data_IF_210504237816
#
_entry.id   IF_210504237816
#
_cell.length_a   1.000
_cell.length_b   1.000
_cell.length_c   1.000
_cell.angle_alpha   90.00
_cell.angle_beta   90.00
_cell.angle_gamma   90.00
#
_symmetry.space_group_name_H-M   'P 1'
#
loop_
_entity.id
_entity.type
_entity.pdbx_description
1 polymer ?
#
# COMPACT_ATOMS: atom_id res chain seq x y z
N UNK A 1 6.25 15.74 -18.87
CA UNK A 1 6.10 14.48 -19.81
C UNK A 1 5.19 14.19 -20.87
N UNK A 2 5.70 14.78 -22.05
CA UNK A 2 5.07 14.54 -23.35
C UNK A 2 4.98 12.91 -23.81
N UNK A 3 3.86 12.88 -24.94
CA UNK A 3 4.27 11.69 -25.49
C UNK A 3 3.51 10.24 -25.06
N UNK A 4 2.73 10.36 -24.34
CA UNK A 4 1.32 9.51 -23.16
C UNK A 4 0.28 9.41 -23.67
N UNK A 5 -0.94 8.88 -24.00
CA UNK A 5 -2.22 8.98 -24.31
C UNK A 5 -2.77 8.06 -23.91
N UNK A 6 -3.69 8.02 -22.85
CA UNK A 6 -4.91 7.58 -22.42
C UNK A 6 -5.79 6.63 -23.20
N UNK A 7 -6.17 5.55 -23.62
CA UNK A 7 -7.00 5.02 -24.53
C UNK A 7 -8.18 3.92 -23.64
N UNK A 8 -9.24 4.18 -23.74
CA UNK A 8 -10.34 2.80 -23.27
C UNK A 8 -10.19 1.88 -24.59
N UNK A 9 -9.65 0.52 -23.99
CA UNK A 9 -9.85 -0.21 -24.51
C UNK A 9 -10.37 -1.17 -24.53
N UNK A 10 -12.05 -1.54 -25.27
CA UNK A 10 -12.87 -2.80 -24.92
C UNK A 10 -12.23 -3.96 -25.22
N UNK A 11 -12.96 -4.94 -24.09
CA UNK A 11 -12.40 -5.78 -24.63
C UNK A 11 -12.93 -7.39 -25.56
N UNK A 12 -12.14 -7.33 -26.43
CA UNK A 12 -12.82 -7.98 -27.81
C UNK A 12 -11.86 -8.79 -28.66
N UNK A 13 -11.87 -8.62 -30.00
CA UNK A 13 -10.86 -9.57 -30.68
C UNK A 13 -9.20 -8.61 -31.03
N UNK A 14 -8.05 -9.60 -30.74
CA UNK A 14 -7.04 -9.28 -30.71
C UNK A 14 -6.51 -8.21 -28.69
N UNK A 15 -7.45 -8.97 -27.69
CA UNK A 15 -7.02 -8.82 -26.84
C UNK A 15 -7.58 -10.07 -25.84
N UNK A 16 -6.35 -10.43 -25.51
CA UNK A 16 -5.97 -11.77 -24.74
C UNK A 16 -5.89 -11.40 -23.72
N UNK A 17 -5.92 -12.54 -22.52
CA UNK A 17 -5.88 -12.48 -21.18
C UNK A 17 -5.22 -13.86 -20.33
N UNK A 18 -4.38 -13.62 -19.66
CA UNK A 18 -3.81 -14.96 -19.17
C UNK A 18 -3.59 -14.70 -17.45
N UNK A 19 -4.76 -15.25 -16.46
CA UNK A 19 -4.28 -15.27 -15.36
C UNK A 19 -2.58 -15.45 -14.35
N UNK A 20 -2.20 -14.69 -13.55
CA UNK A 20 -0.54 -14.82 -13.06
C UNK A 20 -0.86 -15.42 -11.59
N UNK A 21 -0.05 -16.39 -11.46
CA UNK A 21 -0.40 -17.14 -9.89
C UNK A 21 0.89 -16.56 -9.08
N UNK A 22 0.35 -15.74 -8.18
CA UNK A 22 0.74 -14.49 -7.48
C UNK A 22 1.25 -14.88 -6.04
N UNK A 23 1.92 -14.82 -5.60
CA UNK A 23 2.33 -14.59 -4.36
C UNK A 23 1.37 -14.57 -2.87
N UNK A 24 0.61 -13.65 -3.80
CA UNK A 24 -0.69 -13.05 -2.38
C UNK A 24 -1.45 -12.25 -3.28
N UNK A 25 -2.64 -11.96 -2.58
CA UNK A 25 -3.92 -11.03 -3.14
C UNK A 25 -4.35 -11.98 -4.18
N UNK A 26 -4.59 -13.36 -4.14
CA UNK A 26 -5.38 -14.03 -4.87
C UNK A 26 -6.39 -13.49 -5.57
N UNK A 27 -7.48 -12.83 -4.56
CA UNK A 27 -8.62 -12.28 -4.96
C UNK A 27 -8.81 -11.37 -6.08
N UNK A 28 -7.49 -10.90 -5.98
CA UNK A 28 -7.26 -9.41 -7.50
C UNK A 28 -7.81 -9.81 -8.60
N UNK A 29 -7.10 -11.46 -8.39
CA UNK A 29 -7.24 -11.41 -10.40
C UNK A 29 -6.13 -10.89 -11.13
N UNK A 30 -4.89 -10.69 -10.70
CA UNK A 30 -3.80 -10.06 -11.54
C UNK A 30 -3.47 -11.51 -12.76
N UNK A 31 -3.45 -10.46 -13.67
CA UNK A 31 -3.89 -11.04 -15.20
C UNK A 31 -2.75 -10.19 -16.26
N UNK A 32 -1.52 -11.05 -17.07
CA UNK A 32 -1.35 -10.94 -17.89
C UNK A 32 -2.07 -10.26 -19.41
N UNK A 33 -2.40 -8.97 -19.78
CA UNK A 33 -2.91 -9.03 -20.74
C UNK A 33 -1.94 -8.32 -22.14
N UNK A 34 -2.63 -9.41 -23.24
CA UNK A 34 -1.87 -8.98 -24.27
C UNK A 34 -2.13 -8.21 -25.18
N UNK A 35 -2.24 -6.95 -26.21
CA UNK A 35 -2.83 -6.44 -27.41
C UNK A 35 -2.22 -7.15 -28.63
N UNK A 36 -2.80 -7.46 -29.81
CA UNK A 36 -2.63 -7.83 -31.06
C UNK A 36 -3.51 -7.27 -32.10
N UNK A 37 -2.64 -6.41 -32.62
CA UNK A 37 -3.12 -5.51 -34.04
C UNK A 37 -4.55 -4.84 -33.45
N UNK A 38 -5.32 -4.31 -32.31
CA UNK A 38 -6.61 -3.99 -31.85
C UNK A 38 -6.90 -2.60 -32.19
N UNK A 39 -8.25 -2.35 -32.66
CA UNK A 39 -8.28 -1.01 -33.50
C UNK A 39 -9.29 -0.94 -32.48
N UNK A 40 -9.09 0.44 -32.09
CA UNK A 40 -9.31 1.40 -30.83
C UNK A 40 -10.12 2.82 -31.75
N UNK A 41 -11.28 2.74 -31.40
CA UNK A 41 -11.83 4.40 -31.68
C UNK A 41 -11.20 5.05 -31.28
N UNK A 42 -11.06 6.28 -32.66
CA UNK A 42 -10.45 7.63 -31.67
C UNK A 42 -11.60 8.44 -30.49
N UNK A 43 -12.58 8.20 -30.88
CA UNK A 43 -13.57 8.48 -29.68
C UNK A 43 -13.28 8.37 -28.03
N UNK A 44 -12.75 6.42 -28.42
CA UNK A 44 -12.19 5.90 -26.73
C UNK A 44 -10.71 6.67 -26.38
N UNK A 45 -10.07 8.04 -26.83
CA UNK A 45 -9.17 8.86 -26.64
C UNK A 45 -9.81 9.45 -25.24
N UNK A 46 -9.13 9.23 -23.97
CA UNK A 46 -9.21 9.81 -23.07
C UNK A 46 -8.56 10.85 -22.85
N UNK A 47 -9.37 12.58 -23.26
CA UNK A 47 -8.72 13.70 -22.72
C UNK A 47 -7.86 14.06 -24.26
N UNK A 48 -6.65 14.41 -24.16
CA UNK A 48 -5.82 15.04 -25.08
C UNK A 48 -4.89 13.75 -25.50
N UNK A 49 -4.90 13.97 -26.77
CA UNK A 49 -3.52 12.74 -27.00
C UNK A 49 -2.26 13.69 -26.90
N UNK A 50 -1.11 12.70 -26.37
CA UNK A 50 0.39 13.50 -25.50
C UNK A 50 -0.13 13.97 -24.50
N UNK A 51 -1.23 13.89 -23.74
CA UNK A 51 -1.92 14.32 -22.76
C UNK A 51 -2.19 13.32 -21.51
N UNK A 52 -1.76 12.62 -21.60
CA UNK A 52 -2.83 10.99 -20.70
C UNK A 52 -1.48 10.92 -19.23
N UNK A 53 -0.32 11.60 -19.52
CA UNK A 53 0.14 11.37 -18.15
C UNK A 53 -0.30 12.49 -17.14
N UNK A 54 -0.94 13.31 -17.47
CA UNK A 54 -1.82 14.20 -16.42
C UNK A 54 -3.11 13.50 -15.59
N UNK A 55 -3.96 12.65 -16.75
CA UNK A 55 -5.23 12.38 -16.47
C UNK A 55 -4.48 11.09 -15.72
N UNK A 56 -3.69 10.26 -15.69
CA UNK A 56 -3.33 9.05 -14.69
C UNK A 56 -2.71 9.66 -13.22
N UNK A 57 -2.17 11.06 -13.44
CA UNK A 57 -0.98 11.22 -12.14
C UNK A 57 -2.86 12.37 -11.19
N UNK A 58 -3.64 12.44 -11.94
CA UNK A 58 -5.03 12.86 -11.19
C UNK A 58 -5.24 11.74 -10.15
N UNK A 59 -5.65 11.01 -10.47
CA UNK A 59 -6.08 9.68 -9.56
C UNK A 59 -4.66 8.91 -8.92
N UNK A 60 -3.66 8.65 -8.77
CA UNK A 60 -2.63 8.25 -8.25
C UNK A 60 -2.36 8.31 -6.74
N UNK A 61 -2.58 9.89 -6.34
CA UNK A 61 -2.81 9.96 -5.09
C UNK A 61 -4.04 9.07 -4.14
N UNK A 62 -5.11 9.92 -4.61
CA UNK A 62 -6.21 8.65 -4.20
C UNK A 62 -5.87 6.99 -4.14
N UNK A 63 -5.75 6.41 -5.14
CA UNK A 63 -5.03 5.21 -5.22
C UNK A 63 -3.91 4.52 -4.03
N UNK A 64 -3.09 5.57 -3.98
CA UNK A 64 -1.91 5.74 -2.92
C UNK A 64 -2.45 5.59 -1.43
N UNK A 65 -3.50 6.26 -1.08
CA UNK A 65 -3.83 6.66 -0.27
C UNK A 65 -5.01 5.35 0.50
N UNK A 66 -5.67 4.83 -0.41
CA UNK A 66 -6.29 3.31 -0.50
C UNK A 66 -5.61 2.31 0.10
N UNK A 67 -4.11 2.44 -0.57
CA UNK A 67 -3.05 1.28 0.13
C UNK A 67 -2.71 1.45 1.33
N UNK A 68 -2.62 2.69 1.70
CA UNK A 68 -2.21 3.11 3.07
C UNK A 68 -3.39 2.89 4.13
N UNK A 69 -4.19 2.97 3.75
CA UNK A 69 -5.58 2.58 4.81
C UNK A 69 -5.32 1.25 4.64
N UNK A 70 -5.58 0.40 3.68
CA UNK A 70 -5.58 -1.16 3.69
C UNK A 70 -4.39 -1.60 4.29
N UNK A 71 -2.91 -0.99 4.57
CA UNK A 71 -1.79 -1.61 4.55
C UNK A 71 -2.20 -0.86 6.82
N UNK A 72 -2.83 0.14 6.76
CA UNK A 72 -2.74 0.45 8.27
C UNK A 72 -3.89 -0.64 8.70
N UNK A 73 -4.76 -0.78 8.25
CA UNK A 73 -5.76 -2.00 9.20
C UNK A 73 -5.15 -3.17 9.06
N UNK A 74 -4.59 -3.98 8.10
CA UNK A 74 -3.71 -5.27 7.94
C UNK A 74 -2.56 -5.45 9.39
N UNK A 75 -2.02 -3.89 9.47
CA UNK A 75 -1.17 -3.68 10.17
C UNK A 75 -1.72 -4.06 11.99
N UNK A 76 -2.80 -3.53 11.88
CA UNK A 76 -4.08 -3.58 13.31
C UNK A 76 -4.48 -4.84 13.32
N UNK A 77 -4.56 -5.64 12.51
CA UNK A 77 -5.35 -7.28 12.64
C UNK A 77 -4.54 -7.99 13.08
N UNK A 78 -2.81 -7.81 12.43
CA UNK A 78 -1.66 -8.84 12.29
C UNK A 78 -1.49 -8.57 14.10
N UNK A 79 -1.01 -7.12 14.85
CA UNK A 79 -1.25 -6.91 16.37
C UNK A 79 -2.18 -7.61 17.06
N UNK A 80 -3.60 -7.12 16.46
CA UNK A 80 -4.75 -7.83 17.47
C UNK A 80 -4.55 -9.30 17.79
N UNK A 81 -4.16 -10.28 16.47
CA UNK A 81 -4.31 -11.42 16.19
C UNK A 81 -3.09 -11.63 17.07
N UNK A 82 -2.09 -11.26 17.22
CA UNK A 82 -0.75 -11.56 17.59
C UNK A 82 -0.71 -11.25 19.35
N UNK A 83 -2.12 -10.30 20.08
CA UNK A 83 -2.54 -10.08 20.96
C UNK A 83 -3.16 -11.26 21.66
N UNK A 84 -4.18 -11.59 20.87
CA UNK A 84 -4.85 -12.63 21.29
C UNK A 84 -4.61 -13.82 21.52
N UNK A 85 -3.37 -14.18 20.60
CA UNK A 85 -2.88 -15.73 20.63
C UNK A 85 -1.71 -15.43 21.27
N UNK A 86 -0.83 -14.47 21.76
CA UNK A 86 0.34 -14.82 22.95
C UNK A 86 -0.83 -14.54 24.67
N UNK A 87 -2.00 -14.24 24.54
CA UNK A 87 -2.78 -14.01 25.77
C UNK A 87 -3.20 -15.51 26.03
N UNK A 88 -3.64 -16.23 25.37
CA UNK A 88 -3.95 -18.14 25.19
C UNK A 88 -2.81 -18.86 25.28
N UNK A 89 -1.96 -18.63 23.83
CA UNK A 89 -0.28 -19.99 24.31
C UNK A 89 0.59 -19.60 25.82
N UNK A 90 0.72 -20.49 26.09
CA UNK A 90 1.34 -21.02 26.89
C UNK A 90 2.76 -21.80 26.81
N UNK A 91 3.76 -21.19 27.24
CA UNK A 91 5.39 -22.00 27.07
C UNK A 91 5.84 -21.85 28.44
N UNK A 92 6.23 -22.31 28.88
CA UNK A 92 7.53 -22.75 30.13
C UNK A 92 6.82 -21.89 31.48
N UNK A 93 5.27 -22.75 31.34
CA UNK A 93 4.51 -22.26 32.65
C UNK A 93 3.46 -21.28 32.49
N UNK A 94 4.06 -20.27 31.94
CA UNK A 94 3.53 -19.15 31.91
C UNK A 94 2.79 -18.78 30.04
N UNK A 95 1.89 -17.67 29.78
CA UNK A 95 1.43 -17.35 28.83
C UNK A 95 2.35 -16.46 27.89
N UNK A 96 2.21 -16.89 26.84
CA UNK A 96 3.27 -16.40 25.69
C UNK A 96 3.42 -14.47 25.97
N UNK A 97 2.30 -13.72 26.44
CA UNK A 97 2.87 -12.28 26.70
C UNK A 97 3.87 -12.46 27.87
N UNK A 98 3.64 -12.88 28.92
CA UNK A 98 4.16 -12.95 29.94
C UNK A 98 5.90 -12.96 29.64
N UNK A 99 6.36 -13.11 28.66
CA UNK A 99 7.37 -13.21 28.03
C UNK A 99 8.12 -11.99 27.64
N UNK A 100 8.95 -11.01 27.87
CA UNK A 100 9.96 -9.94 27.74
C UNK A 100 9.74 -9.83 25.97
N UNK A 101 10.14 -10.57 25.37
CA UNK A 101 10.80 -10.67 24.03
C UNK A 101 9.44 -10.22 23.18
N UNK A 102 8.17 -10.97 23.45
CA UNK A 102 6.95 -10.97 22.84
C UNK A 102 6.43 -9.53 23.36
N UNK A 103 5.92 -9.46 24.62
CA UNK A 103 5.99 -7.94 24.63
C UNK A 103 6.51 -6.99 24.11
N UNK A 104 8.10 -7.04 23.38
CA UNK A 104 8.62 -5.67 23.08
C UNK A 104 8.78 -5.66 21.33
N UNK A 105 8.02 -6.79 20.99
CA UNK A 105 7.70 -7.45 19.76
C UNK A 105 6.59 -6.85 19.61
N UNK A 106 5.34 -6.37 19.98
CA UNK A 106 4.11 -5.99 20.31
C UNK A 106 4.40 -4.63 20.39
N UNK A 107 5.00 -4.14 21.62
CA UNK A 107 5.23 -2.59 21.56
C UNK A 107 5.82 -1.92 20.64
N UNK A 108 6.57 -2.68 19.48
CA UNK A 108 7.32 -2.46 18.57
C UNK A 108 6.05 -1.95 17.09
N UNK A 109 5.19 -3.44 17.13
CA UNK A 109 4.65 -3.03 16.30
C UNK A 109 3.33 -1.77 16.56
N UNK A 110 3.49 -1.56 17.53
CA UNK A 110 1.86 -0.84 18.21
C UNK A 110 2.42 0.77 17.72
N UNK A 111 3.10 1.07 18.30
CA UNK A 111 4.56 2.18 17.32
C UNK A 111 4.28 2.57 16.69
N UNK A 112 4.89 1.50 15.66
CA UNK A 112 4.22 1.92 14.38
C UNK A 112 2.86 1.96 13.29
N UNK A 113 2.32 1.44 13.92
CA UNK A 113 0.85 0.91 13.85
C UNK A 113 0.13 2.79 14.17
N UNK A 114 0.36 3.31 14.91
CA UNK A 114 -0.14 4.30 15.39
C UNK A 114 0.65 5.75 15.25
N UNK A 115 2.07 5.61 14.79
CA UNK A 115 2.90 6.19 14.03
C UNK A 115 2.21 6.99 12.71
N UNK A 116 2.10 5.56 12.27
CA UNK A 116 1.59 5.73 10.81
C UNK A 116 -0.31 6.24 10.62
N UNK A 117 -0.81 5.61 11.39
CA UNK A 117 -2.01 6.13 11.67
C UNK A 117 -2.14 7.48 11.39
N UNK A 118 -1.60 8.15 12.74
CA UNK A 118 -2.03 9.82 13.08
C UNK A 118 -1.49 10.32 11.78
N UNK A 119 -0.39 9.81 11.17
CA UNK A 119 -0.22 10.75 9.82
C UNK A 119 -1.01 10.78 8.56
N UNK A 120 -1.65 9.33 8.69
CA UNK A 120 -2.80 8.57 7.58
C UNK A 120 -3.69 10.12 7.92
N UNK A 121 -4.32 10.05 8.90
CA UNK A 121 -5.50 11.32 9.70
C UNK A 121 -5.26 12.66 9.47
N UNK A 122 -3.65 12.86 9.46
CA UNK A 122 -3.50 14.20 9.42
C UNK A 122 -3.55 14.55 7.80
N UNK A 123 -3.49 13.76 6.99
CA UNK A 123 -2.85 13.59 5.30
C UNK A 123 -4.58 13.82 5.03
N UNK A 124 -5.60 12.88 5.43
CA UNK A 124 -6.78 12.78 4.99
C UNK A 124 -7.50 14.07 5.78
N UNK A 125 -7.18 14.65 6.70
CA UNK A 125 -7.63 15.90 7.34
C UNK A 125 -7.26 17.25 6.73
N UNK A 126 -6.35 17.36 6.40
CA UNK A 126 -5.65 18.46 5.32
C UNK A 126 -6.09 18.23 4.05
N UNK A 127 -6.74 16.91 3.40
CA UNK A 127 -7.13 17.04 2.03
C UNK A 127 -8.61 17.22 1.98
N UNK A 128 -9.75 17.12 3.30
CA UNK A 128 -10.52 17.45 3.24
C UNK A 128 -10.93 19.15 3.68
N UNK A 129 -9.74 19.85 3.87
CA UNK A 129 -9.90 21.12 4.37
C UNK A 129 -9.23 22.02 2.68
N UNK A 130 -8.74 21.24 1.49
CA UNK A 130 -8.23 21.69 0.40
C UNK A 130 -9.13 21.61 -0.54
N UNK A 131 -9.10 21.90 -1.74
CA UNK A 131 -9.70 21.75 -2.97
C UNK A 131 -9.05 20.65 -3.75
N UNK A 132 -9.46 19.70 -4.49
CA UNK A 132 -8.48 18.20 -5.59
C UNK A 132 -7.44 18.77 -6.21
N UNK A 133 -7.40 20.04 -6.39
CA UNK A 133 -6.15 20.70 -7.10
C UNK A 133 -5.09 20.86 -6.38
N UNK A 134 -5.30 21.79 -5.07
CA UNK A 134 -4.67 21.83 -4.26
C UNK A 134 -4.35 20.64 -3.02
N UNK A 135 -4.87 19.64 -2.68
CA UNK A 135 -4.40 18.39 -2.34
C UNK A 135 -3.27 17.81 -3.30
N UNK A 136 -3.29 17.73 -4.61
CA UNK A 136 -2.86 17.20 -5.39
C UNK A 136 -1.33 18.04 -5.30
N UNK A 137 -1.16 19.00 -5.72
CA UNK A 137 -0.01 19.66 -5.62
C UNK A 137 0.78 19.43 -4.06
N UNK A 138 0.05 20.14 -3.38
CA UNK A 138 0.55 20.13 -1.59
C UNK A 138 0.83 18.46 -1.07
N UNK A 139 -0.22 17.74 -1.36
CA UNK A 139 -0.06 16.75 -0.57
C UNK A 139 1.00 15.33 -0.88
N UNK A 140 1.11 15.53 -2.41
CA UNK A 140 1.65 14.47 -3.40
C UNK A 140 2.91 13.98 -2.17
N UNK A 141 3.77 14.95 -2.09
CA UNK A 141 5.10 14.40 -1.11
C UNK A 141 4.86 13.86 -0.34
N UNK A 142 3.83 14.37 0.67
CA UNK A 142 3.89 13.45 2.01
C UNK A 142 3.12 12.27 1.59
N UNK A 143 1.84 12.28 0.63
CA UNK A 143 1.43 10.65 0.46
C UNK A 143 2.31 9.67 0.10
N UNK A 144 3.53 10.40 -0.68
CA UNK A 144 4.00 9.26 -1.17
C UNK A 144 5.25 8.72 -0.33
N UNK A 145 5.45 9.40 0.61
CA UNK A 145 6.29 9.02 1.46
C UNK A 145 5.52 8.22 2.77
N UNK A 146 4.29 8.45 3.25
CA UNK A 146 3.62 7.87 3.84
C UNK A 146 3.06 6.25 3.53
N UNK A 147 2.90 6.52 1.82
CA UNK A 147 2.81 4.72 1.07
C UNK A 147 3.95 4.34 1.48
N UNK A 148 5.10 4.96 1.46
CA UNK A 148 6.37 4.00 1.96
C UNK A 148 6.08 3.41 3.39
N UNK A 149 5.78 4.28 4.70
CA UNK A 149 5.79 4.15 5.63
C UNK A 149 5.06 3.04 6.26
N UNK A 150 3.47 3.06 5.28
CA UNK A 150 2.45 1.74 5.50
C UNK A 150 2.90 0.72 5.16
N UNK A 151 3.37 0.58 3.76
CA UNK A 151 3.51 -0.73 3.47
C UNK A 151 5.02 -1.72 4.31
N UNK A 152 5.85 -0.56 4.71
CA UNK A 152 7.15 -1.32 5.29
C UNK A 152 6.75 -1.45 6.72
N UNK A 153 5.63 -0.47 7.28
CA UNK A 153 5.43 -1.03 8.74
C UNK A 153 4.37 -2.14 8.33
N UNK A 154 3.75 -2.71 7.50
CA UNK A 154 2.92 -3.89 7.26
C UNK A 154 3.71 -4.73 6.78
N UNK A 155 4.89 -4.78 6.60
CA UNK A 155 5.96 -5.79 5.93
C UNK A 155 6.26 -6.41 7.62
N UNK A 156 6.74 -5.25 8.16
CA UNK A 156 7.64 -5.61 10.03
C UNK A 156 6.56 -6.19 10.89
N UNK A 157 5.00 -5.89 10.64
CA UNK A 157 4.45 -6.12 11.46
C UNK A 157 3.65 -8.11 11.24
N UNK A 158 3.99 -8.16 9.84
CA UNK A 158 3.77 -9.06 9.38
C UNK A 158 4.62 -10.77 9.56
N UNK A 159 6.30 -9.86 9.36
CA UNK A 159 6.93 -10.30 9.91
C UNK A 159 7.00 -10.85 11.81
N UNK A 160 6.70 -10.15 12.70
CA UNK A 160 6.46 -9.79 13.56
C UNK A 160 5.62 -10.94 14.41
N UNK A 161 4.26 -10.36 13.76
CA UNK A 161 3.30 -11.48 13.97
C UNK A 161 3.69 -13.24 13.84
N UNK A 162 4.12 -13.23 12.70
CA UNK A 162 4.88 -14.88 12.08
C UNK A 162 5.46 -15.66 13.34
N UNK A 163 6.73 -14.55 13.89
CA UNK A 163 7.47 -14.64 14.44
C UNK A 163 6.83 -15.39 15.98
N UNK A 164 5.51 -14.32 16.36
CA UNK A 164 5.07 -14.66 17.81
C UNK A 164 4.02 -15.95 17.32
N UNK A 165 3.42 -16.15 16.51
CA UNK A 165 2.99 -17.79 16.55
C UNK A 165 3.78 -18.80 16.16
N UNK A 166 4.61 -18.22 15.74
CA UNK A 166 5.72 -19.70 15.26
C UNK A 166 5.48 -20.90 13.94
N UNK A 167 5.37 -22.15 14.38
CA UNK A 167 5.65 -22.90 13.30
C UNK A 167 3.82 -22.56 12.77
N UNK A 168 2.31 -22.50 13.56
CA UNK A 168 1.43 -21.95 13.54
C UNK A 168 1.37 -21.16 12.18
N UNK A 169 1.97 -19.95 12.34
CA UNK A 169 1.98 -19.05 11.40
C UNK A 169 2.64 -19.27 9.97
N UNK A 170 3.23 -20.34 9.92
CA UNK A 170 3.50 -20.67 8.38
C UNK A 170 2.80 -21.30 7.98
N UNK A 171 1.70 -21.96 8.36
CA UNK A 171 1.07 -23.23 8.35
C UNK A 171 -0.33 -22.75 7.61
N UNK A 172 -1.19 -22.79 6.49
CA UNK A 172 -2.02 -22.78 5.80
C UNK A 172 -3.24 -22.78 6.59
N UNK A 173 -3.88 -21.96 6.89
CA UNK A 173 -5.59 -22.40 7.97
C UNK A 173 -5.51 -22.86 9.45
N UNK A 174 -6.32 -23.04 10.35
CA UNK A 174 -6.26 -22.83 11.49
C UNK A 174 -6.28 -21.90 11.93
N UNK A 175 -5.61 -21.37 13.37
CA UNK A 175 -5.46 -20.18 14.22
C UNK A 175 -4.64 -18.91 13.47
N UNK A 176 -3.72 -19.65 12.53
CA UNK A 176 -2.72 -18.57 11.65
C UNK A 176 -2.98 -18.14 10.71
N UNK A 177 -3.90 -18.53 10.34
CA UNK A 177 -4.49 -18.46 8.42
C UNK A 177 -4.62 -17.01 8.61
N UNK A 178 -4.91 -15.95 9.30
CA UNK A 178 -5.06 -14.40 8.48
C UNK A 178 -3.57 -13.61 8.80
N UNK A 179 -2.63 -14.32 9.56
CA UNK A 179 -1.33 -13.74 9.88
C UNK A 179 -0.07 -14.91 8.56
N UNK A 180 -0.59 -15.89 8.35
CA UNK A 180 0.13 -15.97 7.23
C UNK A 180 -0.12 -15.47 5.76
N UNK A 181 -1.46 -15.64 5.67
CA UNK A 181 -2.16 -14.91 4.85
C UNK A 181 -1.43 -13.40 4.48
N UNK A 182 -1.28 -12.84 5.68
CA UNK A 182 -1.10 -11.35 5.32
C UNK A 182 0.00 -11.21 5.32
N UNK A 183 1.12 -12.06 5.46
CA UNK A 183 2.54 -12.17 4.96
C UNK A 183 2.64 -12.24 3.78
N UNK A 184 2.08 -13.21 3.28
CA UNK A 184 1.66 -13.44 1.67
C UNK A 184 1.35 -12.34 1.10
N UNK A 185 0.67 -11.59 1.23
CA UNK A 185 -0.09 -10.37 0.88
C UNK A 185 0.50 -8.90 0.56
N UNK A 186 1.69 -9.00 1.70
CA UNK A 186 2.54 -7.75 1.53
C UNK A 186 3.21 -7.07 0.38
N UNK A 187 3.50 -7.88 -0.54
CA UNK A 187 4.57 -7.36 -2.08
C UNK A 187 2.97 -7.10 -2.86
N UNK A 188 2.00 -7.81 -2.66
CA UNK A 188 1.14 -7.18 -3.16
C UNK A 188 0.21 -5.81 -3.03
N UNK A 189 0.82 -5.15 -1.71
CA UNK A 189 0.32 -3.64 -1.40
C UNK A 189 1.99 -3.17 -1.67
N UNK A 190 3.30 -3.20 -1.43
CA UNK A 190 4.71 -2.79 -1.76
C UNK A 190 4.79 -2.08 -2.76
N UNK A 191 4.37 -2.92 -3.60
CA UNK A 191 4.49 -2.94 -5.09
C UNK A 191 3.63 -1.90 -5.75
N UNK A 192 2.50 -1.89 -6.31
CA UNK A 192 1.28 -0.93 -6.98
C UNK A 192 1.73 0.55 -6.32
N UNK A 193 1.23 1.39 -7.24
CA UNK A 193 1.07 2.97 -6.63
C UNK A 193 2.20 3.42 -6.75
N UNK A 194 3.61 2.48 -6.89
CA UNK A 194 4.90 2.81 -6.96
C UNK A 194 5.51 2.11 -5.92
N UNK A 195 7.03 1.46 -5.76
CA UNK A 195 7.88 1.03 -5.37
C UNK A 195 7.93 1.64 -3.62
N UNK A 196 9.26 1.80 -2.69
CA UNK A 196 9.62 2.36 -1.72
C UNK A 196 10.44 3.09 -2.34
N UNK A 197 11.24 2.87 -2.97
CA UNK A 197 12.44 3.56 -3.56
C UNK A 197 11.97 5.15 -3.93
N UNK A 198 10.48 4.40 -5.13
CA UNK A 198 10.66 5.60 -5.96
C UNK A 198 9.65 6.81 -5.52
N UNK A 199 8.84 5.91 -4.51
CA UNK A 199 7.75 6.76 -3.45
C UNK A 199 8.49 7.84 -2.10
N UNK A 200 10.22 6.75 -1.69
CA UNK A 200 10.66 8.10 -1.26
C UNK A 200 11.32 8.99 -1.91
N UNK A 201 11.93 8.67 -3.48
CA UNK A 201 12.09 9.72 -4.11
C UNK A 201 11.76 10.89 -4.67
N UNK A 202 10.06 10.57 -4.72
CA UNK A 202 9.23 11.49 -5.29
C UNK A 202 8.92 11.96 -3.94
N UNK A 203 8.64 11.55 -2.49
CA UNK A 203 8.08 12.64 -2.00
C UNK A 203 9.23 13.69 -1.38
N UNK A 204 10.45 13.41 -1.35
CA UNK A 204 11.33 14.49 -1.76
C UNK A 204 11.57 15.86 -2.84
N UNK A 205 10.91 14.98 -3.86
CA UNK A 205 10.99 15.74 -5.05
C UNK A 205 9.83 16.49 -5.05
N UNK A 206 8.78 16.06 -4.56
CA UNK A 206 7.47 16.77 -4.55
C UNK A 206 7.31 18.17 -3.73
N UNK A 207 7.57 17.69 -2.43
CA UNK A 207 8.49 18.41 -1.21
C UNK A 207 9.28 19.85 -1.62
N UNK A 208 10.18 19.65 -2.22
CA UNK A 208 11.42 20.30 -2.76
C UNK A 208 10.26 21.82 -3.88
N UNK A 209 9.52 21.02 -4.96
CA UNK A 209 9.01 21.94 -5.88
C UNK A 209 7.60 22.80 -4.91
N UNK A 210 7.35 22.37 -4.10
CA UNK A 210 6.51 23.33 -2.80
C UNK A 210 7.16 24.40 -2.47
N UNK A 211 7.83 24.14 -1.52
CA UNK A 211 9.08 24.85 -0.88
C UNK A 211 9.22 25.99 -2.26
N UNK A 212 9.48 25.41 -2.90
CA UNK A 212 9.95 26.72 -4.17
C UNK A 212 8.79 27.64 -4.65
N UNK A 213 8.11 26.82 -5.01
CA UNK A 213 6.65 27.68 -5.04
C UNK A 213 6.11 28.38 -4.02
N UNK A 214 6.33 28.22 -3.03
CA UNK A 214 6.04 29.30 -1.25
C UNK A 214 7.51 30.25 -1.07
N UNK A 215 7.97 30.30 -1.97
CA UNK A 215 9.54 31.06 -1.82
C UNK A 215 10.21 30.89 -0.64
N UNK A 216 10.33 29.77 -0.08
CA UNK A 216 10.77 29.30 1.11
C UNK A 216 12.75 28.64 0.63
N UNK A 217 13.68 29.72 0.91
CA UNK A 217 15.04 29.37 0.20
C UNK A 217 15.29 28.18 1.52
N UNK A 218 15.83 27.32 1.51
CA UNK A 218 16.38 25.93 1.64
C UNK A 218 17.68 26.11 1.69
#
# INVERSE_FOLDING_TARGET
MGGVSVLLVERGPGVSTREMDCQGVHGSGTTYITFEDVKVPVENLIGKENAGFKVIMTNFNHERLGIVIQCTRFSRVLYEESMKYANRRRTFGKKLIEHPVIRLKLAHMVRQIEATHNWLENIVYQSSCMSDTEAMLKLGGAIAGLKAQSTTTFEFCAREATQIFGGIGYTKGGVGAKVERLYRDVRGYSIPGGSEEIMLDLSIRQSLKVHQALGMKL
#
